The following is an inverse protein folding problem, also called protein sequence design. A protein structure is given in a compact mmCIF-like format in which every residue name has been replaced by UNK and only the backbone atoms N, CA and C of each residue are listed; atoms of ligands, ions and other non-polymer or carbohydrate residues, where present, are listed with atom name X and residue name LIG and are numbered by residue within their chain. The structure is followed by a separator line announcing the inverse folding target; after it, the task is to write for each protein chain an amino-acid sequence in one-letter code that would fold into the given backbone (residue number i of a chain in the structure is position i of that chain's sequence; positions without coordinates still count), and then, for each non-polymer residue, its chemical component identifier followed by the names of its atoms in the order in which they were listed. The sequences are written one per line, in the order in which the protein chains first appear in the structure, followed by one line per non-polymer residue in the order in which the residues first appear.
data_IF_706300974462
#
_entry.id   IF_706300974462
#
_cell.length_a   1.000
_cell.length_b   1.000
_cell.length_c   1.000
_cell.angle_alpha   90.00
_cell.angle_beta   90.00
_cell.angle_gamma   90.00
#
_symmetry.space_group_name_H-M   'P 1'
#
loop_
_entity.id
_entity.type
_entity.pdbx_description
1 polymer ?
#
# COMPACT_ATOMS: atom_id res chain seq x y z
N UNK A 1 10.52 10.07 -10.68
CA UNK A 1 9.55 10.09 -9.49
C UNK A 1 8.50 10.72 -10.07
N UNK A 2 7.63 10.56 -10.85
CA UNK A 2 6.26 11.58 -11.02
C UNK A 2 5.45 11.76 -9.94
N UNK A 3 4.89 12.82 -9.32
CA UNK A 3 4.19 13.43 -8.39
C UNK A 3 2.53 13.43 -8.62
N UNK A 4 2.00 13.19 -7.76
CA UNK A 4 0.84 12.59 -7.64
C UNK A 4 -0.02 13.36 -6.16
N UNK A 5 -0.95 14.22 -6.15
CA UNK A 5 -1.98 14.50 -5.10
C UNK A 5 -3.16 14.07 -5.39
N UNK A 6 -3.68 13.34 -3.43
CA UNK A 6 -5.18 13.02 -3.45
C UNK A 6 -5.77 13.69 -2.23
N UNK A 7 -6.90 13.19 -2.57
CA UNK A 7 -7.83 14.41 -2.34
C UNK A 7 -8.08 14.06 -0.91
N UNK A 8 -8.00 15.05 -0.13
CA UNK A 8 -8.24 15.41 1.09
C UNK A 8 -9.22 14.97 1.56
N UNK A 9 -9.20 13.68 2.34
CA UNK A 9 -10.82 13.46 3.20
C UNK A 9 -10.68 13.66 4.59
N UNK A 10 -11.82 14.85 5.15
CA UNK A 10 -12.42 14.71 6.45
C UNK A 10 -12.41 13.37 7.05
N UNK A 11 -12.22 13.14 8.26
CA UNK A 11 -12.22 11.95 9.03
C UNK A 11 -13.07 12.63 10.07
N UNK A 12 -14.16 11.71 10.49
CA UNK A 12 -14.75 12.53 12.11
C UNK A 12 -14.09 12.34 13.09
N UNK A 13 -14.15 12.46 14.10
CA UNK A 13 -13.29 12.58 15.77
C UNK A 13 -13.00 11.65 15.90
N UNK A 14 -13.74 10.47 16.11
CA UNK A 14 -13.89 9.09 16.31
C UNK A 14 -13.25 8.20 15.45
N UNK A 15 -13.20 8.40 13.91
CA UNK A 15 -12.10 7.88 13.32
C UNK A 15 -10.98 7.88 13.10
N UNK A 16 -10.58 9.30 13.80
CA UNK A 16 -9.43 9.86 13.70
C UNK A 16 -8.70 9.42 15.07
N UNK A 17 -9.47 9.19 16.12
CA UNK A 17 -8.68 8.64 17.51
C UNK A 17 -8.60 6.72 17.47
N UNK A 18 -9.65 6.51 16.58
CA UNK A 18 -8.86 5.21 16.38
C UNK A 18 -8.10 5.28 15.25
N UNK A 19 -8.21 5.50 14.47
CA UNK A 19 -6.98 5.82 13.43
C UNK A 19 -5.43 6.39 14.49
N UNK A 20 -5.23 7.01 15.38
CA UNK A 20 -4.04 6.90 15.95
C UNK A 20 -3.77 5.93 16.88
N UNK A 21 -4.96 5.23 17.71
CA UNK A 21 -4.99 4.15 18.73
C UNK A 21 -4.16 3.01 17.57
N UNK A 22 -5.10 2.56 16.33
CA UNK A 22 -4.12 2.14 15.45
C UNK A 22 -2.79 2.06 15.15
N UNK A 23 -2.59 3.51 14.72
CA UNK A 23 -1.05 3.76 14.41
C UNK A 23 -0.17 3.73 16.01
N UNK A 24 -0.34 4.21 17.06
CA UNK A 24 0.44 3.88 18.53
C UNK A 24 0.15 2.26 18.53
N UNK A 25 -0.46 1.38 18.23
CA UNK A 25 -0.43 0.20 18.55
C UNK A 25 0.68 -0.59 17.08
N UNK A 26 0.65 -0.01 16.19
CA UNK A 26 1.60 -0.71 14.75
C UNK A 26 3.27 0.00 15.72
N UNK A 27 2.95 1.21 15.87
CA UNK A 27 4.18 1.58 16.33
C UNK A 27 5.22 0.84 17.45
N UNK A 28 4.09 0.36 18.28
CA UNK A 28 4.30 -0.68 20.18
C UNK A 28 4.63 -1.99 19.63
N UNK A 29 4.10 -2.18 18.44
CA UNK A 29 4.62 -4.05 17.76
C UNK A 29 5.71 -4.23 17.67
N UNK A 30 6.84 -3.34 17.47
CA UNK A 30 8.24 -3.95 17.43
C UNK A 30 8.92 -2.90 16.29
N UNK A 31 10.41 -2.70 16.38
CA UNK A 31 10.64 -1.59 14.88
C UNK A 31 11.31 -2.81 13.93
N UNK A 32 10.83 -3.99 14.20
CA UNK A 32 11.42 -5.14 13.17
C UNK A 32 9.95 -4.97 12.03
N UNK A 33 8.74 -4.82 12.82
CA UNK A 33 7.44 -4.90 11.66
C UNK A 33 7.47 -3.76 11.04
N UNK A 34 7.90 -3.91 9.90
CA UNK A 34 7.98 -2.53 8.59
C UNK A 34 6.87 -3.12 7.36
N UNK A 35 6.62 -4.25 7.12
CA UNK A 35 5.86 -4.55 6.06
C UNK A 35 4.56 -5.43 6.47
N UNK A 36 3.65 -4.27 6.51
CA UNK A 36 2.57 -4.52 7.00
C UNK A 36 1.25 -4.95 5.88
N UNK A 37 0.96 -5.65 5.86
CA UNK A 37 -0.48 -5.81 4.81
C UNK A 37 -1.39 -5.51 5.21
N UNK A 38 -2.31 -5.26 4.81
CA UNK A 38 -4.07 -4.62 5.04
C UNK A 38 -4.98 -5.68 4.06
N UNK A 39 -5.72 -6.10 4.54
CA UNK A 39 -6.67 -6.74 4.02
C UNK A 39 -8.40 -6.66 4.87
N UNK A 40 -9.32 -6.92 4.03
CA UNK A 40 -10.49 -7.45 5.05
C UNK A 40 -11.34 -8.73 4.55
N UNK A 41 -12.63 -9.10 4.60
CA UNK A 41 -13.24 -9.96 4.89
C UNK A 41 -14.04 -9.67 3.43
N UNK A 42 -14.77 -8.48 2.83
CA UNK A 42 -15.09 -8.37 2.06
C UNK A 42 -14.96 -6.94 1.03
N UNK A 43 -15.21 -6.83 0.02
CA UNK A 43 -15.21 -5.49 -0.79
C UNK A 43 -15.97 -4.13 -0.03
N UNK A 44 -15.10 -3.55 -0.14
CA UNK A 44 -16.09 -2.50 -0.24
C UNK A 44 -16.16 -1.68 1.87
N UNK A 45 -15.12 -2.46 2.72
CA UNK A 45 -15.34 -2.17 4.12
C UNK A 45 -14.43 -0.85 4.48
N UNK A 46 -13.73 0.14 3.51
CA UNK A 46 -12.96 1.10 3.55
C UNK A 46 -11.32 0.50 3.84
N UNK A 47 -11.00 -0.51 3.56
CA UNK A 47 -9.63 -0.71 3.95
C UNK A 47 -8.58 -0.25 3.19
N UNK A 48 -8.80 -0.13 2.23
CA UNK A 48 -7.62 1.28 1.09
C UNK A 48 -7.88 2.68 1.66
N UNK A 49 -8.85 3.37 1.87
CA UNK A 49 -9.03 4.42 2.88
C UNK A 49 -8.63 3.95 4.13
N UNK A 50 -8.57 3.53 4.90
CA UNK A 50 -7.81 3.58 6.18
C UNK A 50 -6.50 3.18 5.85
N UNK A 51 -5.75 2.40 5.22
CA UNK A 51 -4.54 2.00 4.73
C UNK A 51 -3.97 3.04 4.30
N UNK A 52 -4.47 4.14 3.50
CA UNK A 52 -3.78 5.43 2.79
C UNK A 52 -4.13 6.52 3.99
N UNK A 53 -4.83 6.34 5.00
CA UNK A 53 -4.75 7.63 5.81
C UNK A 53 -4.25 7.37 7.20
N UNK A 54 -3.83 5.91 7.58
CA UNK A 54 -2.90 5.40 8.25
C UNK A 54 -1.45 5.86 7.72
N UNK A 55 -0.67 5.35 6.76
CA UNK A 55 0.49 6.05 5.98
C UNK A 55 0.49 7.32 5.90
N UNK A 56 -0.28 7.80 5.87
CA UNK A 56 -0.19 9.83 5.90
C UNK A 56 0.05 10.16 7.11
N UNK A 57 -0.86 9.35 8.28
CA UNK A 57 -0.53 9.69 9.54
C UNK A 57 0.78 9.55 10.13
N UNK A 58 0.93 7.80 9.97
CA UNK A 58 3.05 7.95 10.30
C UNK A 58 3.92 8.83 9.14
N UNK A 59 3.91 9.17 7.76
CA UNK A 59 3.91 10.11 7.20
C UNK A 59 4.40 11.66 7.77
N UNK A 60 3.33 12.04 8.56
CA UNK A 60 3.06 13.11 9.09
C UNK A 60 4.02 12.97 10.45
N UNK A 61 3.93 12.04 11.05
CA UNK A 61 4.95 11.99 12.22
C UNK A 61 6.21 11.61 12.14
N UNK A 62 7.13 11.92 10.08
CA UNK A 62 8.30 11.80 10.16
C UNK A 62 8.88 10.61 9.38
N UNK A 63 8.22 9.46 9.24
CA UNK A 63 8.29 8.07 9.58
C UNK A 63 8.14 8.38 7.44
N UNK A 64 9.48 7.67 7.12
CA UNK A 64 9.49 7.35 5.93
C UNK A 64 8.30 6.16 5.07
N UNK A 65 7.16 6.78 4.32
CA UNK A 65 6.16 5.68 4.00
C UNK A 65 6.33 4.89 2.75
N UNK A 66 6.16 3.86 2.35
CA UNK A 66 5.69 3.69 1.41
C UNK A 66 4.18 2.39 1.37
N UNK A 67 3.34 3.27 0.56
CA UNK A 67 2.09 2.10 0.21
C UNK A 67 2.32 2.14 -0.91
N UNK A 68 1.76 0.86 -1.12
CA UNK A 68 1.55 -0.65 -2.43
C UNK A 68 -0.13 -1.22 -2.23
N UNK A 69 -0.59 -0.48 -3.36
CA UNK A 69 -1.69 -1.23 -3.88
C UNK A 69 -1.39 -2.60 -4.89
N UNK A 70 -1.45 -3.58 -4.17
CA UNK A 70 -1.86 -4.82 -4.72
C UNK A 70 -2.73 -5.40 -4.97
N UNK A 71 -3.90 -4.97 -4.74
CA UNK A 71 -5.50 -5.38 -5.29
C UNK A 71 -5.33 -5.03 -6.77
N UNK A 72 -4.69 -5.78 -7.41
CA UNK A 72 -4.40 -5.62 -8.81
C UNK A 72 -6.24 -5.72 -9.70
N UNK A 73 -7.12 -6.07 -9.25
CA UNK A 73 -7.97 -6.88 -9.29
C UNK A 73 -9.13 -6.08 -9.01
N UNK A 74 -8.85 -5.10 -8.49
CA UNK A 74 -10.39 -4.41 -8.17
C UNK A 74 -9.81 -2.80 -7.23
N UNK A 75 -8.54 -2.38 -7.62
CA UNK A 75 -8.05 -1.32 -6.74
C UNK A 75 -8.80 -0.05 -7.30
N UNK A 76 -8.97 0.75 -6.10
CA UNK A 76 -9.53 1.74 -5.89
C UNK A 76 -9.20 2.97 -5.83
N UNK A 77 -7.93 2.81 -5.27
CA UNK A 77 -6.44 4.10 -4.99
C UNK A 77 -6.36 4.91 -5.86
N UNK A 78 -6.43 4.70 -7.06
CA UNK A 78 -6.68 5.34 -8.19
C UNK A 78 -7.81 6.47 -8.45
N UNK A 79 -8.51 6.01 -7.68
CA UNK A 79 -10.06 6.99 -7.57
C UNK A 79 -9.93 7.86 -6.17
N UNK A 80 -8.64 7.87 -5.51
CA UNK A 80 -8.23 8.99 -4.84
C UNK A 80 -7.76 10.14 -4.86
N UNK A 81 -6.97 9.98 -6.21
CA UNK A 81 -6.29 11.31 -6.92
C UNK A 81 -7.24 12.17 -6.80
N UNK A 82 -6.78 13.73 -6.55
CA UNK A 82 -7.46 14.68 -6.92
C UNK A 82 -6.14 15.31 -8.10
N UNK A 83 -5.34 15.34 -8.17
CA UNK A 83 -4.34 15.51 -9.32
C UNK A 83 -3.17 14.99 -9.69
N UNK A 84 -2.85 14.74 -11.08
CA UNK A 84 -1.63 13.76 -11.63
C UNK A 84 -2.07 13.01 -12.60
N UNK A 85 -1.29 11.61 -12.85
CA UNK A 85 -1.76 10.74 -13.70
C UNK A 85 -1.09 9.33 -13.36
N UNK A 86 -1.36 8.67 -13.09
CA UNK A 86 -0.95 6.81 -13.01
C UNK A 86 -0.62 6.34 -14.33
N UNK A 87 0.33 6.32 -15.20
CA UNK A 87 0.73 5.87 -15.97
C UNK A 87 1.27 4.16 -15.97
N UNK A 88 2.30 4.48 -15.05
CA UNK A 88 2.87 2.85 -14.68
C UNK A 88 2.35 2.47 -13.18
N UNK A 89 2.83 1.35 -12.71
CA UNK A 89 2.06 0.60 -11.59
C UNK A 89 2.84 -0.53 -11.17
N UNK A 90 2.36 -1.21 -10.38
CA UNK A 90 3.09 -2.41 -9.72
C UNK A 90 2.97 -3.72 -10.50
N UNK A 91 1.37 -3.85 -11.66
CA UNK A 91 1.23 -4.91 -12.43
C UNK A 91 2.26 -4.74 -13.70
N UNK A 92 2.39 -3.43 -14.00
CA UNK A 92 3.45 -3.34 -15.21
C UNK A 92 4.69 -3.67 -14.63
N UNK A 93 5.55 -3.17 -14.03
CA UNK A 93 6.72 -3.48 -12.91
C UNK A 93 6.85 -4.96 -13.05
N UNK A 94 6.20 -6.00 -12.40
CA UNK A 94 5.62 -7.17 -12.44
C UNK A 94 5.75 -7.80 -13.17
N UNK A 95 5.70 -7.21 -14.46
CA UNK A 95 5.63 -8.16 -15.66
C UNK A 95 6.28 -7.66 -17.00
N UNK A 96 7.95 -7.30 -15.79
CA UNK A 96 8.79 -6.14 -16.95
C UNK A 96 8.62 -5.27 -17.84
N UNK A 97 7.74 -4.46 -17.78
CA UNK A 97 7.00 -3.43 -18.62
C UNK A 97 7.64 -2.55 -18.34
N UNK A 98 7.93 -1.99 -17.03
CA UNK A 98 8.36 -1.03 -16.75
C UNK A 98 9.94 -0.91 -15.12
N UNK A 99 10.68 0.21 -15.11
CA UNK A 99 11.26 0.33 -14.13
C UNK A 99 10.35 0.75 -12.63
N UNK A 100 11.28 -0.12 -11.61
CA UNK A 100 10.60 0.26 -10.28
C UNK A 100 10.15 1.81 -10.22
N UNK A 101 11.21 2.76 -10.53
CA UNK A 101 11.31 4.26 -10.44
C UNK A 101 10.74 4.90 -10.99
N UNK A 102 9.63 4.01 -12.18
CA UNK A 102 8.55 5.09 -12.97
C UNK A 102 7.19 4.14 -12.47
N UNK A 103 7.27 2.80 -11.58
CA UNK A 103 6.23 2.97 -10.89
C UNK A 103 5.92 3.75 -9.61
N UNK A 104 6.87 3.81 -8.98
CA UNK A 104 6.95 4.71 -7.59
C UNK A 104 6.25 6.14 -8.05
N UNK A 105 5.28 6.33 -7.17
CA UNK A 105 4.96 8.19 -7.01
C UNK A 105 5.52 8.67 -6.09
N UNK A 106 5.65 10.26 -5.73
CA UNK A 106 5.74 10.72 -4.70
C UNK A 106 4.25 11.09 -4.64
N UNK A 107 4.21 12.07 -3.40
CA UNK A 107 2.89 12.63 -2.95
C UNK A 107 3.36 14.02 -2.40
N UNK A 108 2.15 14.46 -2.05
CA UNK A 108 2.45 16.19 -1.19
C UNK A 108 3.56 16.05 -0.02
N UNK A 109 3.99 14.85 0.67
CA UNK A 109 4.24 14.61 1.72
C UNK A 109 5.66 13.88 0.79
N UNK A 110 6.77 14.62 1.51
CA UNK A 110 7.96 14.19 1.59
C UNK A 110 8.19 12.69 1.85
N UNK A 111 7.49 12.37 2.83
CA UNK A 111 7.54 11.45 3.28
C UNK A 111 6.66 9.55 2.94
N UNK A 112 5.97 10.30 2.05
CA UNK A 112 4.43 9.39 1.67
C UNK A 112 4.97 9.03 0.07
N UNK A 113 5.16 8.02 -0.18
CA UNK A 113 5.51 7.17 -1.38
C UNK A 113 4.56 6.07 -2.01
N UNK A 114 3.95 6.18 -2.98
CA UNK A 114 2.56 5.03 -3.33
C UNK A 114 3.24 4.72 -4.78
N UNK A 115 2.94 3.42 -4.79
CA UNK A 115 3.63 2.26 -5.84
C UNK A 115 2.36 1.96 -6.04
N UNK A 116 0.77 2.14 -7.07
CA UNK A 116 -0.32 1.71 -7.74
C UNK A 116 -0.33 0.51 -7.96
N UNK A 117 -1.45 0.10 -8.16
CA UNK A 117 -1.63 -1.45 -8.64
C UNK A 117 -1.31 -1.68 -10.30
N UNK A 118 -1.52 -0.73 -11.01
CA UNK A 118 -1.66 -0.49 -12.29
C UNK A 118 -2.86 -1.18 -12.69
N UNK A 119 -2.71 -1.09 -14.40
CA UNK A 119 -4.17 -2.01 -14.87
C UNK A 119 -4.29 -3.94 -14.63
N UNK A 120 -5.39 -4.25 -14.91
CA UNK A 120 -5.46 -5.41 -14.03
C UNK A 120 -4.74 -6.72 -15.20
N UNK A 121 -3.50 -7.40 -14.21
CA UNK A 121 -3.02 -8.66 -15.60
C UNK A 121 -3.55 -9.62 -15.47
N UNK A 122 -3.11 -10.45 -16.28
CA UNK A 122 -3.99 -12.03 -16.48
C UNK A 122 -4.13 -13.17 -15.44
N UNK A 123 -2.36 -12.73 -14.58
CA UNK A 123 -2.46 -13.71 -13.80
C UNK A 123 -1.66 -12.89 -12.18
N UNK A 124 -2.68 -12.02 -11.43
CA UNK A 124 -2.62 -11.06 -10.19
C UNK A 124 -1.73 -12.27 -9.40
N UNK A 125 -2.22 -13.81 -8.89
CA UNK A 125 -1.29 -14.16 -7.89
C UNK A 125 -0.02 -14.98 -8.37
N UNK A 126 -0.27 -15.21 -9.91
CA UNK A 126 1.58 -15.36 -9.75
C UNK A 126 2.46 -14.10 -9.81
N UNK A 127 2.14 -13.00 -10.31
CA UNK A 127 2.98 -11.86 -9.83
C UNK A 127 3.36 -11.68 -8.46
N UNK A 128 2.54 -11.36 -7.97
CA UNK A 128 2.36 -11.31 -5.90
C UNK A 128 3.08 -12.21 -5.63
N UNK A 129 3.12 -13.97 -5.78
CA UNK A 129 4.23 -15.04 -5.55
C UNK A 129 5.45 -15.10 -6.02
N UNK A 130 5.72 -13.98 -7.23
CA UNK A 130 7.38 -14.22 -7.55
C UNK A 130 8.35 -13.79 -6.97
N UNK A 131 9.15 -13.84 -6.92
CA UNK A 131 10.54 -13.73 -6.63
C UNK A 131 10.50 -12.11 -6.45
N UNK A 132 10.77 -11.56 -7.48
CA UNK A 132 10.69 -10.17 -7.98
C UNK A 132 9.92 -9.47 -6.88
N UNK A 133 8.76 -9.61 -6.92
CA UNK A 133 8.05 -9.22 -5.73
C UNK A 133 8.43 -8.90 -4.25
N UNK A 134 8.75 -10.15 -3.74
CA UNK A 134 9.82 -10.56 -2.75
C UNK A 134 11.18 -9.80 -2.63
N UNK A 135 12.06 -9.46 -3.56
CA UNK A 135 12.97 -8.75 -3.23
C UNK A 135 12.88 -7.02 -3.97
N UNK A 136 11.60 -7.05 -4.16
CA UNK A 136 11.58 -5.59 -4.29
C UNK A 136 11.11 -4.89 -3.12
N UNK A 137 10.43 -6.15 -1.92
CA UNK A 137 10.04 -5.58 -0.83
C UNK A 137 11.27 -5.91 0.31
N UNK A 138 12.09 -6.83 -0.12
CA UNK A 138 13.20 -6.67 0.91
C UNK A 138 14.18 -5.30 0.54
N UNK A 139 14.09 -4.81 -0.77
CA UNK A 139 14.86 -3.40 -1.03
C UNK A 139 14.41 -2.43 -0.18
N UNK A 140 13.36 -2.64 0.07
CA UNK A 140 12.22 -1.39 0.54
C UNK A 140 12.62 -1.42 2.06
N UNK A 141 12.78 -2.26 2.47
CA UNK A 141 12.92 -2.54 3.83
C UNK A 141 13.98 -1.45 4.83
N UNK A 142 15.36 -1.04 3.36
CA UNK A 142 16.33 -0.42 3.97
C UNK A 142 16.09 1.07 3.88
N UNK A 143 15.21 1.61 2.75
CA UNK A 143 14.80 2.60 2.37
C UNK A 143 13.43 3.22 2.92
N UNK A 144 12.22 2.43 3.71
CA UNK A 144 11.49 2.68 4.13
C UNK A 144 11.38 2.29 6.00
N UNK A 145 10.40 3.63 6.66
CA UNK A 145 10.85 2.85 8.26
C UNK A 145 8.86 1.93 8.31
N UNK A 146 7.91 2.27 7.28
CA UNK A 146 6.64 1.37 7.18
C UNK A 146 6.29 0.91 5.82
N UNK A 147 6.02 0.06 5.21
CA UNK A 147 5.61 -0.36 3.90
C UNK A 147 4.00 -1.20 4.73
N UNK A 148 3.13 0.03 3.62
CA UNK A 148 1.53 -0.90 3.77
C UNK A 148 1.56 -1.67 2.44
N UNK A 149 0.89 -3.09 2.65
CA UNK A 149 0.32 -3.24 1.36
C UNK A 149 -1.15 -3.40 1.56
N UNK A 150 -1.92 -3.04 0.41
CA UNK A 150 -3.50 -2.88 0.44
C UNK A 150 -3.55 -3.69 -0.25
N UNK A 151 -4.31 -5.01 -0.08
CA UNK A 151 -4.49 -6.61 -0.86
C UNK A 151 -5.60 -6.58 -1.26
N UNK A 152 -6.26 -7.55 -2.11
CA UNK A 152 -8.37 -7.75 -1.80
C UNK A 152 -7.91 -7.97 -0.96
N UNK A 153 -9.62 -8.90 -1.02
CA UNK A 153 -10.50 -9.14 0.67
C UNK A 153 -9.66 -10.62 0.71
N UNK A 154 -9.24 -11.06 1.52
CA UNK A 154 -8.78 -12.54 1.84
C UNK A 154 -10.36 -13.54 1.59
N UNK A 155 -11.50 -12.97 2.39
CA UNK A 155 -12.58 -14.02 1.95
C UNK A 155 -13.39 -14.38 0.11
N UNK A 156 -12.62 -13.59 -0.60
CA UNK A 156 -12.52 -13.60 -1.87
C UNK A 156 -11.80 -14.24 -2.91
N UNK A 157 -10.62 -13.73 -2.54
CA UNK A 157 -8.94 -14.36 -3.40
C UNK A 157 -8.20 -14.55 -2.41
N UNK A 158 -6.87 -15.19 -2.55
CA UNK A 158 -5.91 -15.72 -1.87
C UNK A 158 -4.69 -14.89 -1.92
N UNK A 159 -5.22 -13.67 -2.47
CA UNK A 159 -3.48 -12.91 -2.76
C UNK A 159 -3.19 -12.20 -1.46
N UNK A 160 -3.75 -12.06 -0.32
CA UNK A 160 -3.51 -11.15 0.80
C UNK A 160 -2.91 -12.26 1.70
N UNK A 161 -3.51 -13.35 1.68
CA UNK A 161 -2.67 -14.90 1.96
C UNK A 161 -1.00 -14.82 1.72
N UNK A 162 -0.76 -14.90 0.44
CA UNK A 162 0.25 -15.10 -0.61
C UNK A 162 1.47 -13.87 0.03
N UNK A 163 0.81 -12.66 0.08
CA UNK A 163 1.40 -11.48 0.01
C UNK A 163 1.93 -11.39 1.58
N UNK A 164 1.08 -12.00 2.53
CA UNK A 164 1.67 -12.35 3.99
C UNK A 164 2.82 -12.94 4.59
N UNK A 165 3.08 -13.73 3.52
CA UNK A 165 4.10 -14.98 3.64
C UNK A 165 5.48 -14.28 3.64
N UNK A 166 5.39 -12.95 2.79
CA UNK A 166 6.85 -11.77 3.28
C UNK A 166 6.72 -10.77 3.90
N UNK A 167 5.73 -10.36 4.84
CA UNK A 167 5.09 -9.50 5.50
C UNK A 167 5.72 -9.86 6.51
N UNK A 168 5.90 -8.50 7.69
CA UNK A 168 6.08 -8.23 9.02
C UNK A 168 4.98 -9.23 10.13
N UNK A 169 3.45 -8.41 9.60
CA UNK A 169 2.39 -8.45 9.96
C UNK A 169 0.67 -8.32 9.38
N UNK A 170 0.14 -8.81 9.46
CA UNK A 170 -1.19 -8.54 8.95
C UNK A 170 -2.37 -7.87 9.39
N UNK A 171 -3.24 -6.68 8.85
CA UNK A 171 -4.14 -6.35 9.51
C UNK A 171 -5.74 -6.86 8.79
N UNK A 172 -6.37 -6.68 9.35
CA UNK A 172 -8.42 -7.11 9.03
C UNK A 172 -9.14 -6.08 9.09
#
# INVERSE_FOLDING_TARGET
MKRVTLKKREMSYAMTEELNTLRTNIQFSGVDKKVIVMTSSFSGEGKSTITYQLAKSLAELGKRVLLIDADMRKSVMVNMLESGSVDKGLSHYLSGQCSLSEAVYATESSRLHILFAGPVPPNPTELLSGELFKDTLNSFRDIYDYIFIDCAPVGMVIDAAIVAKCSDAAIM
#
